data_IF_269814268064
#
_entry.id   IF_269814268064
#
_cell.length_a   1.000
_cell.length_b   1.000
_cell.length_c   1.000
_cell.angle_alpha   90.00
_cell.angle_beta   90.00
_cell.angle_gamma   90.00
#
_symmetry.space_group_name_H-M   'P 1'
#
loop_
_entity.id
_entity.type
_entity.pdbx_description
1 polymer ?
#
# COMPACT_ATOMS: atom_id res chain seq x y z
N UNK A 1 28.99 4.24 2.58
CA UNK A 1 28.37 3.98 3.18
C UNK A 1 27.79 2.90 3.81
N UNK A 2 27.72 2.01 4.55
CA UNK A 2 27.21 0.76 4.90
C UNK A 2 25.86 0.64 5.24
N UNK A 3 25.14 1.44 5.83
CA UNK A 3 23.57 1.97 6.27
C UNK A 3 23.45 2.96 5.44
N UNK A 4 21.25 2.65 4.86
CA UNK A 4 20.94 3.46 4.93
C UNK A 4 19.40 4.39 5.54
N UNK A 5 19.93 5.16 5.86
CA UNK A 5 18.19 5.73 6.29
C UNK A 5 17.10 5.66 5.41
N UNK A 6 15.87 5.56 6.61
CA UNK A 6 14.52 6.11 5.70
C UNK A 6 13.46 6.04 7.04
N UNK A 7 12.39 6.72 6.40
CA UNK A 7 10.89 6.98 7.05
C UNK A 7 10.03 6.44 6.59
N UNK A 8 8.82 6.92 7.13
CA UNK A 8 7.73 6.10 6.45
C UNK A 8 6.79 6.67 6.20
N UNK A 9 5.49 6.70 5.08
CA UNK A 9 4.72 7.51 4.44
C UNK A 9 4.79 8.92 4.31
N UNK A 10 4.80 9.62 4.86
CA UNK A 10 5.19 11.19 5.32
C UNK A 10 5.95 11.90 5.44
N UNK A 11 6.50 13.10 4.90
CA UNK A 11 7.99 14.12 5.56
C UNK A 11 6.87 15.38 6.27
N UNK A 12 7.30 15.70 7.41
CA UNK A 12 6.70 16.54 8.36
C UNK A 12 7.23 17.78 7.81
N UNK A 13 8.44 17.91 6.78
CA UNK A 13 9.27 19.60 6.05
C UNK A 13 8.38 19.50 4.84
N UNK A 14 7.92 18.61 3.91
CA UNK A 14 7.24 19.00 2.52
C UNK A 14 6.01 19.38 3.09
N UNK A 15 5.34 20.44 2.84
CA UNK A 15 3.94 21.41 2.86
C UNK A 15 2.86 20.80 1.65
N UNK A 16 1.59 20.28 2.18
CA UNK A 16 0.80 19.85 1.10
C UNK A 16 1.09 18.71 0.19
N UNK A 17 2.03 17.95 1.14
CA UNK A 17 2.87 16.34 0.53
C UNK A 17 2.09 15.43 1.37
N UNK A 18 0.88 15.32 1.51
CA UNK A 18 0.17 14.02 2.04
C UNK A 18 -0.03 12.74 0.98
N UNK A 19 1.16 11.50 0.82
CA UNK A 19 0.10 10.27 -0.13
C UNK A 19 -0.88 9.77 0.75
N UNK A 20 -0.77 9.94 1.73
CA UNK A 20 -2.30 9.02 2.27
C UNK A 20 -3.73 9.97 2.28
N UNK A 21 -3.80 10.69 1.44
CA UNK A 21 -5.67 10.80 1.23
C UNK A 21 -6.60 10.41 0.95
N UNK A 22 -7.68 10.14 2.05
CA UNK A 22 -8.53 9.25 1.87
C UNK A 22 -10.01 9.65 1.62
N UNK A 23 -11.08 9.30 1.59
CA UNK A 23 -12.41 9.47 1.96
C UNK A 23 -13.13 8.59 2.77
N UNK A 24 -14.27 8.53 3.47
CA UNK A 24 -14.95 7.91 4.78
C UNK A 24 -15.58 7.23 3.44
N UNK A 25 -16.00 5.91 3.76
CA UNK A 25 -17.44 5.14 2.75
C UNK A 25 -18.45 6.20 2.99
N UNK A 26 -18.76 6.65 4.07
CA UNK A 26 -20.22 7.35 4.62
C UNK A 26 -20.28 8.83 3.45
N UNK A 27 -19.11 9.11 3.15
CA UNK A 27 -18.92 10.44 2.31
C UNK A 27 -18.68 10.24 0.92
N UNK A 28 -18.22 9.30 0.45
CA UNK A 28 -18.34 8.56 -0.97
C UNK A 28 -19.97 7.98 -1.27
N UNK A 29 -20.31 7.22 -0.04
CA UNK A 29 -22.09 6.35 -0.39
C UNK A 29 -22.95 7.78 -0.69
N UNK A 30 -22.32 9.22 -0.16
CA UNK A 30 -23.77 10.57 -0.71
C UNK A 30 -23.45 10.72 -2.21
N UNK A 31 -22.43 10.12 -2.69
CA UNK A 31 -22.26 10.24 -4.54
C UNK A 31 -23.19 8.95 -4.97
N UNK A 32 -24.47 9.39 -5.78
CA UNK A 32 -25.42 8.12 -6.23
C UNK A 32 -24.49 7.43 -7.06
N UNK A 33 -24.18 8.29 -8.65
CA UNK A 33 -23.18 7.55 -9.91
C UNK A 33 -22.33 7.48 -9.06
N UNK A 34 -21.68 5.87 -9.90
CA UNK A 34 -20.58 4.90 -9.85
C UNK A 34 -19.52 5.78 -10.45
N UNK A 35 -19.47 6.40 -11.37
CA UNK A 35 -18.75 7.06 -12.44
C UNK A 35 -18.17 8.27 -11.20
N UNK A 36 -19.25 9.11 -10.64
CA UNK A 36 -18.90 9.80 -10.15
C UNK A 36 -17.77 9.56 -9.01
N UNK A 37 -18.41 7.97 -7.72
CA UNK A 37 -17.30 7.79 -6.87
C UNK A 37 -16.25 7.38 -7.33
N UNK A 38 -15.89 6.62 -8.31
CA UNK A 38 -14.59 6.08 -9.06
C UNK A 38 -13.91 7.47 -9.64
N UNK A 39 -14.43 8.43 -9.78
CA UNK A 39 -13.71 9.76 -10.22
C UNK A 39 -13.22 10.19 -9.19
N UNK A 40 -13.55 10.44 -8.17
CA UNK A 40 -13.34 10.90 -6.87
C UNK A 40 -12.20 10.22 -6.24
N UNK A 41 -12.22 8.96 -6.51
CA UNK A 41 -11.34 7.71 -5.91
C UNK A 41 -9.81 8.13 -6.48
N UNK A 42 -10.56 8.52 -8.13
CA UNK A 42 -9.48 8.42 -8.60
C UNK A 42 -8.27 9.70 -8.68
N UNK A 43 -9.31 10.59 -8.76
CA UNK A 43 -8.63 12.12 -8.16
C UNK A 43 -7.53 11.96 -7.34
N UNK A 44 -8.31 11.54 -5.67
CA UNK A 44 -7.38 11.42 -4.64
C UNK A 44 -6.06 10.22 -4.76
N UNK A 45 -6.53 9.36 -5.28
CA UNK A 45 -5.00 8.30 -5.38
C UNK A 45 -4.15 9.10 -6.52
N UNK A 46 -4.49 9.79 -7.84
CA UNK A 46 -3.01 10.57 -8.62
C UNK A 46 -2.85 11.66 -7.11
N UNK A 47 -3.43 11.89 -6.56
CA UNK A 47 -2.53 13.15 -5.68
C UNK A 47 -1.67 12.78 -4.57
N UNK A 48 -2.31 11.41 -4.55
CA UNK A 48 -1.08 10.83 -3.43
C UNK A 48 -0.12 9.79 -4.34
N UNK A 49 -0.57 9.64 -5.13
CA UNK A 49 0.93 9.04 -6.24
C UNK A 49 1.71 10.12 -6.66
N UNK A 50 1.02 11.34 -6.96
CA UNK A 50 2.23 12.75 -6.94
C UNK A 50 2.71 12.96 -5.99
N UNK A 51 2.08 13.04 -4.54
CA UNK A 51 2.89 13.35 -3.59
C UNK A 51 3.90 12.80 -3.31
N UNK A 52 3.90 10.90 -3.35
CA UNK A 52 4.64 10.05 -2.99
C UNK A 52 6.06 10.71 -4.33
N UNK A 53 5.74 10.83 -5.27
CA UNK A 53 6.98 11.04 -5.99
C UNK A 53 7.50 12.79 -5.56
N UNK A 54 7.35 13.58 -5.19
CA UNK A 54 7.20 15.07 -4.90
C UNK A 54 8.42 14.36 -3.41
N UNK A 55 8.00 13.24 -2.74
CA UNK A 55 8.97 13.15 -1.33
C UNK A 55 9.87 12.17 -1.50
N UNK A 56 10.01 10.98 -3.00
CA UNK A 56 11.09 10.79 -3.43
C UNK A 56 12.02 11.42 -3.93
N UNK A 57 11.70 12.64 -4.45
CA UNK A 57 12.40 13.70 -5.10
C UNK A 57 13.15 14.40 -3.51
N UNK A 58 12.53 14.90 -2.66
CA UNK A 58 13.34 15.37 -1.56
C UNK A 58 14.08 14.40 -0.87
N UNK A 59 13.80 13.42 -1.14
CA UNK A 59 14.55 11.88 -0.51
C UNK A 59 15.90 12.05 -0.81
N UNK A 60 15.70 11.87 -2.33
CA UNK A 60 16.99 11.75 -3.09
C UNK A 60 18.17 13.08 -2.77
N UNK A 61 17.08 14.38 -2.83
CA UNK A 61 17.92 15.58 -2.81
C UNK A 61 18.84 15.80 -1.08
N UNK A 62 18.34 14.61 -0.12
CA UNK A 62 18.77 14.84 0.79
C UNK A 62 19.53 13.45 1.47
N UNK A 63 20.02 12.35 0.72
CA UNK A 63 20.61 10.92 0.94
C UNK A 63 19.75 9.87 1.53
N UNK A 64 18.61 10.49 1.66
CA UNK A 64 17.34 9.24 2.23
C UNK A 64 16.92 8.11 1.21
N UNK A 65 17.39 6.82 1.23
CA UNK A 65 16.99 5.90 0.31
C UNK A 65 16.30 4.72 0.73
N UNK A 66 16.02 4.81 2.25
CA UNK A 66 15.05 3.60 2.47
C UNK A 66 13.65 4.21 2.86
N UNK A 67 12.73 3.90 2.16
CA UNK A 67 10.98 4.35 2.25
C UNK A 67 10.18 3.32 1.90
N UNK A 68 9.41 3.89 3.31
CA UNK A 68 7.78 2.94 3.55
C UNK A 68 6.82 3.69 2.56
N UNK A 69 6.23 2.88 1.34
CA UNK A 69 5.17 3.67 1.33
C UNK A 69 4.02 3.23 2.32
N UNK A 70 2.85 4.49 2.28
CA UNK A 70 1.41 4.30 2.77
C UNK A 70 0.91 3.11 2.39
N UNK A 71 -0.08 2.62 3.03
CA UNK A 71 -1.15 1.62 2.82
C UNK A 71 -2.42 1.98 2.36
N UNK A 72 -2.84 3.76 2.40
CA UNK A 72 -3.26 4.39 1.68
C UNK A 72 -3.31 4.88 0.62
N UNK A 73 -2.45 4.35 -0.38
CA UNK A 73 -1.92 5.03 -2.02
C UNK A 73 -3.08 5.46 -2.79
N UNK A 74 -3.81 4.27 -2.25
CA UNK A 74 -5.11 3.69 -2.89
C UNK A 74 -6.12 3.82 -2.29
N UNK A 75 -7.45 4.95 -2.24
CA UNK A 75 -8.25 4.95 -1.39
C UNK A 75 -9.21 4.05 -0.89
N UNK A 76 -9.57 3.19 -0.77
CA UNK A 76 -10.62 2.20 -0.72
C UNK A 76 -10.35 1.00 -1.56
N UNK A 77 -9.36 0.49 -1.73
CA UNK A 77 -9.08 -0.20 -2.74
C UNK A 77 -9.30 -1.67 -2.68
N UNK A 78 -9.34 -2.33 -1.15
CA UNK A 78 -10.09 -3.34 -0.75
C UNK A 78 -11.33 -3.11 -0.24
N UNK A 79 -12.23 -2.21 -0.21
CA UNK A 79 -13.16 -1.88 0.04
C UNK A 79 -14.32 -2.48 -1.33
N UNK A 80 -15.85 -3.05 -1.02
CA UNK A 80 -16.48 -3.23 -1.64
C UNK A 80 -17.44 -2.04 -2.59
N UNK A 81 -17.21 -0.96 -1.73
CA UNK A 81 -17.52 -0.03 -2.77
C UNK A 81 -16.51 0.37 -3.87
N UNK A 82 -15.42 0.59 -3.77
CA UNK A 82 -14.62 0.86 -5.16
C UNK A 82 -14.41 -1.02 -5.91
N UNK A 83 -15.38 -1.52 -5.98
CA UNK A 83 -15.35 -2.90 -6.71
C UNK A 83 -15.37 -2.95 -7.95
N UNK A 84 -14.88 -3.08 -8.95
CA UNK A 84 -14.77 -3.24 -10.41
C UNK A 84 -14.22 -1.96 -10.77
N UNK A 85 -13.48 -1.12 -10.23
CA UNK A 85 -12.70 -0.43 -10.32
C UNK A 85 -10.96 -0.88 -10.57
N UNK A 86 -10.62 -0.38 -12.20
CA UNK A 86 -9.04 -1.29 -12.48
C UNK A 86 -8.42 0.23 -12.03
N UNK A 87 -8.24 0.46 -10.77
CA UNK A 87 -6.99 1.75 -10.99
C UNK A 87 -5.75 1.68 -11.20
N UNK A 88 -5.48 -0.14 -11.57
CA UNK A 88 -3.82 -0.18 -11.29
C UNK A 88 -3.57 0.66 -13.16
N UNK A 89 -4.90 0.18 -14.27
CA UNK A 89 -4.80 0.77 -15.52
C UNK A 89 -4.66 2.18 -15.52
N UNK A 90 -6.00 2.99 -14.76
CA UNK A 90 -6.20 4.40 -15.14
C UNK A 90 -5.15 5.14 -14.21
N UNK A 91 -3.89 4.45 -13.74
CA UNK A 91 -2.89 5.23 -12.60
C UNK A 91 -1.59 4.49 -13.31
N UNK A 92 -1.29 3.79 -14.69
CA UNK A 92 -0.23 2.99 -15.18
C UNK A 92 0.95 3.84 -14.86
N UNK A 93 0.85 5.05 -16.27
CA UNK A 93 1.42 6.02 -16.48
C UNK A 93 2.12 6.84 -14.40
N UNK A 94 1.49 7.15 -13.96
CA UNK A 94 1.67 7.30 -12.26
C UNK A 94 2.60 6.22 -11.44
N UNK A 95 2.13 5.01 -12.26
CA UNK A 95 2.87 4.11 -11.13
C UNK A 95 4.45 3.77 -12.07
N UNK A 96 4.17 3.50 -13.40
CA UNK A 96 5.66 3.38 -14.02
C UNK A 96 6.17 4.62 -13.42
N UNK A 97 5.97 5.79 -13.64
CA UNK A 97 7.30 6.97 -13.47
C UNK A 97 7.83 6.72 -11.96
N UNK A 98 6.97 6.44 -10.83
CA UNK A 98 7.27 6.34 -9.32
C UNK A 98 8.12 4.76 -9.29
N UNK A 99 7.84 3.99 -10.34
CA UNK A 99 8.67 2.57 -10.41
C UNK A 99 10.21 3.04 -11.06
N UNK A 100 10.28 3.59 -12.07
CA UNK A 100 11.47 4.09 -12.86
C UNK A 100 12.15 4.94 -11.95
N UNK A 101 11.57 6.28 -11.30
CA UNK A 101 12.20 6.62 -10.29
C UNK A 101 12.95 5.68 -9.50
N UNK A 102 12.40 5.19 -8.56
CA UNK A 102 12.81 4.09 -7.34
C UNK A 102 14.07 3.54 -7.74
N UNK A 103 14.12 2.49 -8.98
CA UNK A 103 14.94 1.58 -9.44
C UNK A 103 16.43 3.03 -10.07
N UNK A 104 15.70 3.85 -10.66
CA UNK A 104 17.04 4.64 -11.09
C UNK A 104 18.24 5.26 -10.43
N UNK A 105 17.21 5.65 -8.99
CA UNK A 105 18.03 6.48 -7.57
C UNK A 105 18.04 5.09 -7.10
N UNK A 106 18.04 3.69 -7.09
CA UNK A 106 18.80 3.18 -6.40
C UNK A 106 17.78 2.82 -4.97
N UNK A 107 16.46 3.27 -4.46
CA UNK A 107 15.59 3.25 -3.19
C UNK A 107 15.81 1.74 -2.92
N UNK A 108 15.26 1.85 -1.65
CA UNK A 108 14.92 0.66 -0.80
C UNK A 108 13.59 0.63 -0.57
N UNK A 109 12.13 0.46 -1.35
CA UNK A 109 11.09 0.42 -0.84
C UNK A 109 10.64 -0.51 -0.42
N UNK A 110 9.58 -0.51 0.62
CA UNK A 110 8.72 -1.34 1.25
C UNK A 110 7.61 -0.90 1.78
N UNK A 111 6.29 -1.64 1.98
CA UNK A 111 5.16 -1.38 2.14
C UNK A 111 5.47 -2.53 3.89
N UNK A 112 3.96 -1.87 4.68
CA UNK A 112 3.83 -2.65 5.69
C UNK A 112 1.79 -2.54 5.93
N UNK A 113 1.25 -3.34 5.43
CA UNK A 113 0.16 -3.98 5.68
C UNK A 113 -0.55 -2.84 7.19
N UNK A 114 -1.47 -2.81 7.73
CA UNK A 114 -1.94 -2.37 8.95
C UNK A 114 -2.57 -4.08 9.69
N UNK A 115 -2.60 -3.59 10.73
CA UNK A 115 -2.66 -4.79 11.70
C UNK A 115 -4.16 -5.68 11.61
N UNK A 116 -5.11 -5.37 10.96
CA UNK A 116 -6.06 -6.44 10.50
C UNK A 116 -5.50 -7.18 9.60
N UNK A 117 -4.14 -7.42 8.84
CA UNK A 117 -3.95 -8.47 8.03
C UNK A 117 -3.26 -9.40 8.81
N UNK A 118 -3.88 -10.02 9.05
CA UNK A 118 -3.64 -11.75 9.97
C UNK A 118 -3.92 -12.55 9.30
N UNK A 119 -2.51 -13.58 8.47
CA UNK A 119 -2.33 -14.64 7.87
C UNK A 119 -3.08 -16.00 9.14
N UNK A 120 -2.64 -15.68 10.16
CA UNK A 120 -3.26 -16.54 11.28
C UNK A 120 -4.10 -16.54 11.87
N UNK A 121 -4.98 -15.63 11.40
CA UNK A 121 -6.22 -15.74 12.42
C UNK A 121 -7.45 -16.86 11.51
N UNK A 122 -8.16 -17.80 13.24
CA UNK A 122 -8.62 -18.40 13.08
C UNK A 122 -10.46 -18.46 11.81
N UNK A 123 -10.82 -17.16 12.30
CA UNK A 123 -11.36 -16.93 11.08
C UNK A 123 -11.17 -16.55 9.73
N UNK A 124 -11.98 -17.22 8.87
CA UNK A 124 -11.99 -17.45 7.47
C UNK A 124 -12.26 -16.18 7.03
N UNK A 125 -13.15 -15.21 7.62
CA UNK A 125 -13.47 -14.03 6.98
C UNK A 125 -12.11 -12.50 7.15
N UNK A 126 -11.59 -13.29 8.39
CA UNK A 126 -10.40 -12.17 8.36
C UNK A 126 -9.43 -12.39 7.55
N UNK A 127 -8.99 -14.07 7.19
CA UNK A 127 -8.05 -14.33 6.29
C UNK A 127 -8.27 -14.03 5.17
N UNK A 128 -9.44 -14.05 4.54
CA UNK A 128 -9.90 -13.75 3.04
C UNK A 128 -9.94 -11.92 2.84
N UNK A 129 -9.97 -11.34 3.81
CA UNK A 129 -9.40 -9.91 3.76
C UNK A 129 -8.15 -9.64 3.91
N UNK A 130 -7.65 -10.29 4.37
CA UNK A 130 -6.01 -9.97 4.83
C UNK A 130 -5.36 -10.38 3.19
N UNK A 131 -5.77 -11.30 2.76
CA UNK A 131 -5.25 -11.80 1.69
C UNK A 131 -6.00 -10.99 0.05
N UNK A 132 -7.15 -9.65 0.61
CA UNK A 132 -6.85 -9.29 -0.67
C UNK A 132 -6.19 -8.02 -0.35
N UNK A 133 -5.90 -7.24 1.18
CA UNK A 133 -4.76 -6.66 1.44
C UNK A 133 -3.50 -6.75 0.94
N UNK A 134 -3.50 -7.98 0.95
CA UNK A 134 -1.93 -8.65 0.40
C UNK A 134 -1.98 -8.13 -1.03
N UNK A 135 -2.45 -8.85 -1.97
CA UNK A 135 -2.92 -8.59 -3.00
C UNK A 135 -2.97 -7.31 -3.52
N UNK A 136 -3.43 -6.06 -2.64
CA UNK A 136 -3.77 -4.63 -3.24
C UNK A 136 -2.01 -4.36 -3.14
N UNK A 137 -1.36 -4.57 -1.93
CA UNK A 137 0.00 -4.15 -2.39
C UNK A 137 0.64 -4.56 -3.38
N UNK A 138 0.47 -6.29 -3.39
CA UNK A 138 1.27 -6.61 -4.73
C UNK A 138 1.07 -5.89 -5.98
N UNK A 139 -0.35 -5.86 -6.36
CA UNK A 139 -0.55 -5.04 -7.67
C UNK A 139 0.02 -3.73 -7.47
N UNK A 140 0.18 -2.89 -6.58
CA UNK A 140 1.06 -1.40 -6.43
C UNK A 140 2.06 -1.87 -6.81
N UNK A 141 2.95 -2.91 -6.24
CA UNK A 141 4.62 -3.26 -6.70
C UNK A 141 5.04 -3.48 -8.19
N UNK A 142 3.40 -4.18 -8.27
CA UNK A 142 3.41 -5.05 -9.86
C UNK A 142 3.38 -3.58 -10.97
N UNK A 143 2.56 -2.75 -10.44
CA UNK A 143 2.26 -1.49 -11.20
C UNK A 143 3.68 -0.67 -11.41
N UNK A 144 3.91 -0.80 -9.99
CA UNK A 144 5.37 -0.13 -10.17
C UNK A 144 6.73 -0.57 -10.91
N UNK A 145 6.52 -2.00 -11.17
CA UNK A 145 7.45 -2.59 -11.27
C UNK A 145 8.52 -2.93 -10.79
N UNK A 146 8.17 -3.20 -9.56
CA UNK A 146 9.51 -2.84 -8.62
C UNK A 146 10.08 -4.40 -8.45
N UNK A 147 8.83 -5.38 -8.83
CA UNK A 147 9.77 -7.01 -8.40
C UNK A 147 9.73 -7.54 -6.90
N UNK A 148 11.10 -8.16 -6.79
CA UNK A 148 11.67 -8.55 -5.93
C UNK A 148 12.53 -6.95 -5.04
N UNK A 149 12.58 -6.31 -5.27
CA UNK A 149 13.23 -4.87 -5.01
C UNK A 149 12.47 -4.61 -3.66
N UNK A 150 11.30 -4.73 -4.12
CA UNK A 150 9.91 -4.22 -2.90
C UNK A 150 10.02 -5.34 -1.96
N UNK A 151 9.77 -4.87 -0.55
CA UNK A 151 9.36 -5.68 0.64
C UNK A 151 8.27 -5.24 1.35
N UNK A 152 7.35 -6.55 1.08
CA UNK A 152 5.92 -6.24 2.27
C UNK A 152 6.43 -7.15 3.57
N UNK A 153 6.46 -6.14 4.22
CA UNK A 153 6.50 -6.32 5.94
C UNK A 153 4.99 -6.82 6.43
N UNK A 154 4.88 -7.70 6.97
CA UNK A 154 3.73 -8.34 8.07
C UNK A 154 4.19 -8.75 9.19
N UNK A 155 3.17 -8.49 10.01
CA UNK A 155 3.56 -9.64 11.62
C UNK A 155 2.50 -10.82 11.45
N UNK A 156 3.68 -11.71 12.34
CA UNK A 156 2.74 -13.10 12.35
C UNK A 156 1.30 -13.38 12.33
N UNK A 157 0.93 -12.24 13.61
CA UNK A 157 -0.41 -11.95 13.73
C UNK A 157 -0.69 -12.28 15.26
N UNK A 158 -2.06 -12.57 15.70
CA UNK A 158 -2.07 -12.99 17.25
C UNK A 158 -1.77 -14.45 17.52
N UNK A 159 -1.91 -14.58 19.40
CA UNK A 159 -1.62 -15.37 20.06
C UNK A 159 -3.34 -16.28 19.46
N UNK A 160 -3.98 -16.06 20.04
CA UNK A 160 -5.69 -16.94 19.75
C UNK A 160 -5.04 -17.96 20.94
N UNK A 161 -5.18 -17.92 22.03
CA UNK A 161 -5.01 -18.69 23.44
C UNK A 161 -4.39 -19.56 23.28
N UNK A 162 -3.28 -20.28 21.78
CA UNK A 162 -2.32 -21.11 21.70
C UNK A 162 -1.22 -20.76 20.81
N UNK A 163 -0.06 -20.36 21.43
CA UNK A 163 1.11 -20.04 20.60
C UNK A 163 1.38 -20.85 19.31
N UNK A 164 1.27 -22.81 19.48
CA UNK A 164 2.08 -23.37 19.01
C UNK A 164 0.76 -23.37 17.65
N UNK A 165 -0.34 -23.29 18.18
CA UNK A 165 -1.46 -23.60 17.01
C UNK A 165 -1.63 -22.51 16.10
N UNK A 166 -1.35 -20.90 16.60
CA UNK A 166 -1.27 -19.99 15.91
C UNK A 166 0.01 -19.82 14.71
N UNK A 167 1.02 -20.21 15.22
CA UNK A 167 2.39 -20.42 14.51
C UNK A 167 2.09 -21.17 13.18
N UNK A 168 1.45 -22.29 13.78
CA UNK A 168 1.70 -23.48 12.63
C UNK A 168 0.32 -22.79 11.57
N UNK A 169 -0.64 -22.39 12.12
CA UNK A 169 -2.24 -21.61 11.19
C UNK A 169 -1.31 -20.30 9.84
N UNK A 170 0.28 -19.67 11.00
CA UNK A 170 0.56 -18.86 9.75
C UNK A 170 1.17 -19.40 8.71
N UNK A 171 2.37 -20.71 9.28
CA UNK A 171 2.51 -21.44 7.84
C UNK A 171 2.09 -21.81 7.37
N UNK A 172 1.14 -22.54 7.39
CA UNK A 172 -0.29 -23.15 6.85
C UNK A 172 -0.48 -22.01 5.54
N UNK A 173 -1.13 -21.37 6.00
CA UNK A 173 -1.41 -20.20 4.74
C UNK A 173 -0.04 -19.32 4.35
N UNK A 174 0.70 -19.09 4.99
CA UNK A 174 1.79 -18.37 4.25
C UNK A 174 1.96 -19.35 3.26
N UNK A 175 1.97 -21.15 3.24
CA UNK A 175 2.86 -21.69 2.06
C UNK A 175 1.88 -22.30 1.31
N UNK A 176 0.40 -21.42 1.36
CA UNK A 176 -0.72 -21.34 0.31
C UNK A 176 -0.88 -20.22 -0.30
N UNK A 177 0.36 -19.19 -0.25
CA UNK A 177 0.08 -17.89 -1.31
C UNK A 177 1.00 -18.15 -2.73
#
# INVERSE_FOLDING_TARGET
>A
MIVRFGYVAMSMVLKDCSPSRTVTVANLEKIKQREARTSRLLRLARENLHNTQRLLYHNSAHDIYVYRLTSKLIPLATHPIASGWNWAEDLKGEFKSLGDYVKEQGFRVSAHPDHFTLLNSPRKEVLDKSLEDLKYHHRVFQGMGLGNCAKLVIHVGGLYGNKEESVKRFIENYNAL
#
